data_IF_813468857384
#
_entry.id   IF_813468857384
#
_cell.length_a   1.000
_cell.length_b   1.000
_cell.length_c   1.000
_cell.angle_alpha   90.00
_cell.angle_beta   90.00
_cell.angle_gamma   90.00
#
_symmetry.space_group_name_H-M   'P 1'
#
loop_
_entity.id
_entity.type
_entity.pdbx_description
1 polymer ?
#
# COMPACT_ATOMS: atom_id res chain seq x y z
N UNK A 1 -58.76 -28.15 35.78
CA UNK A 1 -57.21 -28.02 35.77
C UNK A 1 -56.63 -27.71 34.69
N UNK A 2 -56.35 -26.45 34.70
CA UNK A 2 -55.35 -25.70 33.16
C UNK A 2 -53.83 -25.68 34.07
N UNK A 3 -53.06 -26.24 33.65
CA UNK A 3 -51.70 -26.16 33.46
C UNK A 3 -51.03 -24.98 32.76
N UNK A 4 -50.61 -23.64 33.68
CA UNK A 4 -49.84 -22.82 33.04
C UNK A 4 -48.19 -22.99 33.08
N UNK A 5 -48.13 -22.77 31.37
CA UNK A 5 -46.30 -23.33 30.89
C UNK A 5 -46.21 -21.90 31.12
N UNK A 6 -44.62 -22.13 31.88
CA UNK A 6 -43.78 -20.87 32.21
C UNK A 6 -42.93 -20.42 31.13
N UNK A 7 -43.06 -20.51 30.11
CA UNK A 7 -41.89 -20.22 29.11
C UNK A 7 -40.69 -18.86 30.00
N UNK A 8 -39.64 -19.33 30.31
CA UNK A 8 -38.69 -18.95 30.33
C UNK A 8 -37.60 -18.58 29.25
N UNK A 9 -38.15 -17.20 28.90
CA UNK A 9 -37.17 -16.45 27.77
C UNK A 9 -35.62 -15.88 28.11
N UNK A 10 -34.67 -16.91 27.57
CA UNK A 10 -33.21 -16.58 28.13
C UNK A 10 -32.89 -15.71 27.28
N UNK A 11 -32.81 -14.01 27.96
CA UNK A 11 -32.43 -12.87 27.66
C UNK A 11 -30.58 -13.55 27.43
N UNK A 12 -29.75 -13.77 26.55
CA UNK A 12 -28.71 -13.99 26.33
C UNK A 12 -27.87 -12.41 26.19
N UNK A 13 -27.69 -11.98 27.70
CA UNK A 13 -27.04 -10.59 27.11
C UNK A 13 -25.37 -10.81 26.37
N UNK A 14 -25.05 -10.31 25.57
CA UNK A 14 -23.88 -10.11 24.97
C UNK A 14 -23.25 -9.26 26.30
N UNK A 15 -22.23 -9.98 26.79
CA UNK A 15 -21.43 -8.58 27.57
C UNK A 15 -20.65 -7.99 26.68
N UNK A 16 -20.26 -7.13 26.26
CA UNK A 16 -19.15 -6.04 25.74
C UNK A 16 -18.22 -6.28 26.97
N UNK A 17 -17.34 -6.88 26.08
CA UNK A 17 -16.17 -7.23 27.09
C UNK A 17 -15.57 -5.36 27.79
N UNK A 18 -15.78 -5.02 29.39
CA UNK A 18 -15.47 -4.06 29.65
C UNK A 18 -13.92 -3.94 30.02
N UNK A 19 -13.09 -3.17 29.25
CA UNK A 19 -11.91 -3.20 29.93
C UNK A 19 -11.80 -2.61 30.70
N UNK A 20 -11.20 -2.76 31.38
CA UNK A 20 -10.26 -2.36 33.37
C UNK A 20 -9.02 -2.02 32.88
N UNK A 21 -8.35 -1.79 32.35
CA UNK A 21 -6.95 -2.23 32.05
C UNK A 21 -6.82 -0.68 30.47
N UNK A 22 -5.80 0.18 31.06
CA UNK A 22 -5.63 1.29 30.06
C UNK A 22 -5.41 0.86 28.52
N UNK A 23 -5.40 1.21 27.90
CA UNK A 23 -5.48 1.15 26.41
C UNK A 23 -4.23 1.27 25.81
N UNK A 24 -3.87 0.20 25.07
CA UNK A 24 -2.59 -0.13 24.01
C UNK A 24 -2.47 1.70 22.99
N UNK A 25 -2.04 2.31 22.91
CA UNK A 25 -1.92 3.57 21.91
C UNK A 25 -0.79 3.25 20.89
N UNK A 26 -1.59 2.83 19.52
CA UNK A 26 -0.80 2.43 18.04
C UNK A 26 -0.79 4.26 17.44
N UNK A 27 0.24 4.31 16.85
CA UNK A 27 0.08 5.68 16.31
C UNK A 27 -0.19 4.85 15.02
N UNK A 28 -1.06 6.35 13.87
CA UNK A 28 -1.12 6.20 12.80
C UNK A 28 -0.74 7.53 11.68
N UNK A 29 -0.50 7.33 10.59
CA UNK A 29 0.08 8.49 9.78
C UNK A 29 -0.36 7.90 8.52
N UNK A 30 -1.70 9.22 8.18
CA UNK A 30 -2.23 8.65 6.85
C UNK A 30 -2.09 9.70 5.58
N UNK A 31 -2.44 9.62 4.62
CA UNK A 31 -2.47 11.05 3.98
C UNK A 31 -4.66 11.07 3.23
N UNK A 32 -5.02 11.49 4.33
CA UNK A 32 -6.40 11.61 4.01
C UNK A 32 -6.49 13.10 2.87
N UNK A 33 -5.58 13.84 3.12
CA UNK A 33 -5.44 15.19 2.11
C UNK A 33 -4.40 15.15 1.29
N UNK A 34 -4.75 15.99 0.44
CA UNK A 34 -3.69 16.12 -0.63
C UNK A 34 -3.52 15.47 -2.17
N UNK A 35 -2.25 15.42 -2.78
CA UNK A 35 -2.58 14.02 -3.62
C UNK A 35 -2.48 12.82 -3.40
N UNK A 36 -2.56 12.13 -2.49
CA UNK A 36 -2.60 11.02 -1.88
C UNK A 36 -3.71 10.62 -1.30
N UNK A 37 -4.77 11.33 -1.29
CA UNK A 37 -5.95 10.86 -0.50
C UNK A 37 -7.10 9.57 -0.60
N UNK A 38 -6.14 9.75 -1.78
CA UNK A 38 -7.68 8.13 -2.37
C UNK A 38 -6.88 7.04 -1.72
N UNK A 39 -5.79 7.20 -1.39
CA UNK A 39 -4.83 5.96 -0.61
C UNK A 39 -5.04 5.91 0.57
N UNK A 40 -4.78 7.27 1.33
CA UNK A 40 -4.93 7.03 2.76
C UNK A 40 -6.27 6.85 3.64
N UNK A 41 -7.27 7.67 2.90
CA UNK A 41 -8.50 7.38 3.19
C UNK A 41 -8.92 5.95 3.48
N UNK A 42 -8.27 4.53 2.53
CA UNK A 42 -8.70 3.86 2.47
C UNK A 42 -8.22 3.11 3.32
N UNK A 43 -6.57 3.22 3.83
CA UNK A 43 -6.09 2.82 4.49
C UNK A 43 -6.61 3.33 6.27
N UNK A 44 -7.26 4.42 6.70
CA UNK A 44 -7.78 4.88 7.79
C UNK A 44 -9.09 4.20 8.17
N UNK A 45 -9.65 3.93 7.43
CA UNK A 45 -11.06 3.26 7.75
C UNK A 45 -10.44 1.51 7.96
N UNK A 46 -9.74 0.84 6.91
CA UNK A 46 -9.31 -0.41 7.11
C UNK A 46 -8.57 -0.14 8.63
N UNK A 47 -7.90 0.49 8.96
CA UNK A 47 -7.39 0.57 10.54
C UNK A 47 -8.65 0.26 11.39
N UNK A 48 -9.43 1.44 11.08
CA UNK A 48 -10.61 1.54 12.43
C UNK A 48 -11.25 0.08 12.47
N UNK A 49 -11.39 -0.33 11.38
CA UNK A 49 -11.88 -1.55 11.13
C UNK A 49 -11.75 -3.22 11.64
N UNK A 50 -10.37 -2.34 11.60
CA UNK A 50 -9.37 -4.32 11.95
C UNK A 50 -9.43 -4.20 14.04
N UNK A 51 -9.44 -2.46 14.07
CA UNK A 51 -8.78 -2.33 15.37
C UNK A 51 -10.43 -2.75 16.61
N UNK A 52 -11.34 -2.33 15.37
CA UNK A 52 -12.92 -2.46 15.91
C UNK A 52 -13.19 -4.04 16.40
N UNK A 53 -12.22 -4.58 15.59
CA UNK A 53 -12.59 -6.66 15.28
C UNK A 53 -12.08 -6.82 16.34
N UNK A 54 -10.25 -6.21 16.69
CA UNK A 54 -9.93 -6.61 17.85
C UNK A 54 -10.39 -6.14 19.09
N UNK A 55 -10.46 -5.35 19.21
CA UNK A 55 -11.11 -4.96 20.19
C UNK A 55 -12.68 -5.47 21.04
N UNK A 56 -13.51 -6.06 20.00
CA UNK A 56 -14.50 -6.90 20.28
C UNK A 56 -14.32 -7.97 20.58
N UNK A 57 -12.97 -8.76 20.12
CA UNK A 57 -12.12 -9.95 20.46
C UNK A 57 -11.86 -10.14 21.87
N UNK A 58 -11.58 -9.13 22.45
CA UNK A 58 -10.84 -8.65 23.82
C UNK A 58 -9.64 -8.40 24.06
N UNK A 59 -9.25 -6.99 22.88
CA UNK A 59 -8.37 -6.26 22.56
C UNK A 59 -7.04 -7.32 22.38
N UNK A 60 -5.48 -6.61 22.89
CA UNK A 60 -4.67 -7.13 22.85
C UNK A 60 -3.87 -6.86 23.91
N UNK A 61 -3.15 -8.41 24.62
CA UNK A 61 -3.37 -8.81 26.16
C UNK A 61 -4.00 -8.37 27.41
N UNK A 62 -5.30 -8.55 26.63
CA UNK A 62 -6.63 -8.01 27.26
C UNK A 62 -6.67 -6.71 27.49
N UNK A 63 -6.00 -5.59 26.69
CA UNK A 63 -5.95 -4.14 26.72
C UNK A 63 -6.80 -3.79 24.97
N UNK A 64 -7.61 -2.97 25.56
CA UNK A 64 -7.92 -2.14 24.05
C UNK A 64 -7.30 -1.88 23.56
N UNK A 65 -7.15 -1.64 21.98
CA UNK A 65 -6.40 -0.46 21.47
C UNK A 65 -6.46 0.30 20.94
N UNK A 66 -6.28 1.60 20.98
CA UNK A 66 -6.41 3.14 21.03
C UNK A 66 -5.54 3.44 19.63
N UNK A 67 -5.93 3.92 18.65
CA UNK A 67 -5.38 4.97 17.69
C UNK A 67 -5.70 6.74 17.81
N UNK A 68 -3.95 6.88 18.00
CA UNK A 68 -3.46 8.28 17.37
C UNK A 68 -3.33 8.66 16.06
N UNK A 69 -3.99 9.25 15.17
CA UNK A 69 -3.97 9.61 14.04
C UNK A 69 -3.67 11.12 13.72
N UNK A 70 -2.51 10.75 12.52
CA UNK A 70 -2.42 12.52 12.13
C UNK A 70 -2.18 12.37 10.50
N UNK A 71 -2.97 13.48 9.99
CA UNK A 71 -3.05 13.17 8.55
C UNK A 71 -1.32 14.15 8.15
N UNK A 72 -0.54 13.42 7.41
CA UNK A 72 0.38 14.35 6.76
C UNK A 72 0.44 15.05 5.80
N UNK A 73 -0.67 14.81 4.79
CA UNK A 73 -1.54 15.77 3.52
C UNK A 73 -0.15 15.66 2.42
N UNK A 74 -0.09 14.79 2.57
CA UNK A 74 1.39 13.84 1.20
C UNK A 74 2.16 14.92 1.46
N UNK A 75 2.94 15.23 2.62
CA UNK A 75 4.37 16.31 2.92
C UNK A 75 4.95 15.69 3.64
N UNK A 76 6.29 16.04 2.83
CA UNK A 76 7.43 15.35 3.73
C UNK A 76 7.42 16.26 5.62
N UNK A 77 7.21 17.30 5.31
CA UNK A 77 7.21 17.95 6.57
C UNK A 77 6.63 17.91 7.54
N UNK A 78 5.35 17.60 6.76
CA UNK A 78 4.11 17.27 7.70
C UNK A 78 3.98 16.05 8.21
N UNK A 79 4.63 15.16 7.32
CA UNK A 79 5.04 13.32 8.26
C UNK A 79 5.71 13.54 9.19
N UNK A 80 7.18 14.02 8.81
CA UNK A 80 8.19 14.56 9.83
C UNK A 80 7.26 15.09 11.41
N UNK A 81 6.64 15.75 11.36
CA UNK A 81 6.23 16.46 12.26
C UNK A 81 4.82 15.62 13.39
N UNK A 82 4.06 14.29 11.92
CA UNK A 82 3.34 13.77 12.88
C UNK A 82 4.14 12.80 13.23
N UNK A 83 5.01 12.16 12.95
CA UNK A 83 5.83 10.72 13.45
C UNK A 83 6.35 11.62 15.15
N UNK A 84 6.98 12.70 14.90
CA UNK A 84 8.20 13.26 16.11
C UNK A 84 6.31 13.31 16.94
N UNK A 85 5.13 13.71 16.77
CA UNK A 85 4.53 14.08 17.74
C UNK A 85 3.72 12.79 18.01
N UNK A 86 3.78 11.39 17.65
CA UNK A 86 3.45 10.44 18.18
C UNK A 86 4.41 9.75 18.91
N UNK A 87 5.63 9.56 18.91
CA UNK A 87 7.20 9.17 19.16
C UNK A 87 7.35 9.91 20.44
N UNK A 88 7.48 11.57 20.83
CA UNK A 88 7.83 12.07 21.81
C UNK A 88 6.51 12.94 22.69
N UNK A 89 5.66 12.63 21.95
CA UNK A 89 4.00 13.56 23.30
C UNK A 89 3.32 12.00 22.88
N UNK A 90 2.90 11.86 21.90
CA UNK A 90 1.74 10.62 22.25
C UNK A 90 2.15 9.62 23.12
N UNK A 91 3.30 8.68 22.89
CA UNK A 91 4.45 8.01 23.28
C UNK A 91 3.40 6.53 22.91
N UNK A 92 3.32 6.22 21.53
CA UNK A 92 2.37 4.94 20.70
C UNK A 92 3.43 3.91 20.72
N UNK A 93 3.21 2.47 21.12
CA UNK A 93 3.79 1.55 21.19
C UNK A 93 4.56 1.34 19.44
N UNK A 94 3.80 1.54 18.00
CA UNK A 94 4.50 1.80 16.88
C UNK A 94 2.90 2.36 15.97
N UNK A 95 3.76 2.81 14.93
CA UNK A 95 3.15 3.62 13.79
C UNK A 95 2.66 2.90 12.74
N UNK A 96 1.45 2.90 11.83
CA UNK A 96 1.25 2.02 10.81
C UNK A 96 1.28 3.30 9.96
N UNK A 97 1.50 3.10 8.49
CA UNK A 97 1.68 4.17 7.58
C UNK A 97 1.88 4.77 7.54
N UNK A 98 2.30 5.94 6.11
CA UNK A 98 1.33 5.88 5.17
C UNK A 98 1.98 5.20 4.18
N UNK A 99 0.95 5.02 2.92
CA UNK A 99 1.83 4.47 1.57
C UNK A 99 2.97 5.71 1.01
N UNK A 100 3.99 5.99 -0.02
CA UNK A 100 4.14 6.56 -0.62
C UNK A 100 5.58 6.72 0.27
N UNK A 101 7.08 6.04 -0.20
CA UNK A 101 7.86 6.17 -0.39
C UNK A 101 8.75 7.19 0.42
N UNK A 102 8.96 8.28 -0.40
CA UNK A 102 9.47 9.52 -0.10
C UNK A 102 9.04 10.26 1.47
N UNK A 103 7.51 10.08 1.66
CA UNK A 103 7.25 10.05 2.80
C UNK A 103 8.05 9.59 4.24
N UNK A 104 7.76 7.84 3.95
CA UNK A 104 8.46 6.99 5.31
C UNK A 104 10.07 7.17 5.11
N UNK A 105 10.73 7.40 3.61
CA UNK A 105 11.79 7.84 4.00
C UNK A 105 12.42 9.26 4.76
N UNK A 106 11.80 9.92 4.19
CA UNK A 106 11.69 11.50 5.53
C UNK A 106 11.94 11.21 7.09
N UNK A 107 10.85 10.53 7.54
CA UNK A 107 10.14 10.15 8.70
C UNK A 107 11.26 9.14 9.41
N UNK A 108 11.88 8.13 8.90
CA UNK A 108 12.54 7.28 8.79
C UNK A 108 13.72 7.46 10.41
N UNK A 109 14.21 8.32 10.14
CA UNK A 109 14.85 9.10 11.31
C UNK A 109 14.49 9.38 12.30
N UNK A 110 13.10 9.85 12.84
CA UNK A 110 12.63 9.98 13.80
C UNK A 110 12.10 8.86 14.22
N UNK A 111 11.89 7.51 13.82
CA UNK A 111 11.46 6.42 14.50
C UNK A 111 12.81 5.75 14.73
N UNK A 112 13.87 5.74 14.51
CA UNK A 112 15.06 5.14 14.78
C UNK A 112 15.61 5.64 15.67
N UNK A 113 15.61 7.00 15.72
CA UNK A 113 15.90 7.54 17.47
C UNK A 113 14.87 7.29 18.41
N UNK A 114 13.80 7.21 18.25
CA UNK A 114 12.41 7.22 18.89
C UNK A 114 12.81 5.67 19.48
N UNK A 115 12.96 4.93 18.81
CA UNK A 115 12.85 3.80 19.18
C UNK A 115 11.38 3.26 19.01
N UNK A 116 10.61 3.69 18.24
CA UNK A 116 9.26 3.10 18.13
C UNK A 116 9.14 2.58 16.33
N UNK A 117 8.57 1.41 16.26
CA UNK A 117 9.07 0.90 15.42
C UNK A 117 7.24 1.10 14.19
N UNK A 118 7.90 1.72 13.10
CA UNK A 118 7.10 2.12 11.83
C UNK A 118 7.01 0.63 10.68
N UNK A 119 5.19 0.42 10.86
CA UNK A 119 5.03 -0.45 9.41
C UNK A 119 4.50 -0.06 8.19
N UNK A 120 5.08 0.29 7.50
CA UNK A 120 4.61 1.24 6.02
C UNK A 120 4.06 0.20 5.44
N UNK A 121 2.60 0.52 5.10
CA UNK A 121 1.67 -0.11 4.04
C UNK A 121 1.89 -0.30 2.83
N UNK A 122 2.28 0.60 1.86
CA UNK A 122 3.43 0.57 0.52
C UNK A 122 4.20 0.96 0.21
N UNK A 123 5.00 1.72 1.00
CA UNK A 123 6.50 2.31 0.30
C UNK A 123 7.35 1.41 0.28
N UNK A 124 7.41 1.05 -1.19
CA UNK A 124 8.55 0.05 -2.27
C UNK A 124 9.61 0.21 -2.69
N UNK A 125 9.95 1.52 -1.78
CA UNK A 125 11.34 1.77 -2.24
C UNK A 125 12.07 1.47 -1.30
N UNK A 126 13.66 0.82 -1.40
CA UNK A 126 14.45 0.02 -0.32
C UNK A 126 14.94 0.70 0.58
N UNK A 127 15.09 2.10 0.33
CA UNK A 127 15.28 3.35 1.30
C UNK A 127 14.65 3.82 2.69
N UNK A 128 13.43 2.65 2.37
CA UNK A 128 12.22 2.71 3.35
C UNK A 128 13.10 2.05 5.24
N UNK A 129 13.50 0.86 4.04
CA UNK A 129 13.98 0.05 5.40
C UNK A 129 15.76 0.01 5.59
N UNK A 130 16.75 0.52 4.54
CA UNK A 130 17.85 0.40 4.41
C UNK A 130 17.92 1.81 3.93
N UNK A 131 19.46 2.76 4.57
CA UNK A 131 20.00 3.73 4.70
C UNK A 131 20.53 3.67 3.25
N UNK A 132 21.24 4.64 2.38
CA UNK A 132 22.20 4.71 1.12
C UNK A 132 23.46 3.84 1.30
N UNK A 133 24.11 3.39 2.62
CA UNK A 133 25.13 2.32 2.90
C UNK A 133 24.67 0.71 2.95
N UNK A 134 23.30 0.77 2.43
CA UNK A 134 22.51 -0.43 2.77
C UNK A 134 22.66 -0.80 4.08
N UNK A 135 22.73 0.07 4.91
CA UNK A 135 22.33 -0.57 6.52
C UNK A 135 20.92 -0.72 6.77
N UNK A 136 20.16 -1.39 7.69
CA UNK A 136 19.21 -1.59 8.00
C UNK A 136 18.72 -0.51 8.94
N UNK A 137 17.77 0.19 8.96
CA UNK A 137 16.96 1.11 9.63
C UNK A 137 16.11 0.29 11.01
N UNK A 138 16.76 0.01 12.18
CA UNK A 138 16.36 -1.18 13.02
C UNK A 138 14.88 -0.95 13.50
N UNK A 139 13.95 0.24 12.97
CA UNK A 139 12.84 0.46 13.42
C UNK A 139 11.67 0.68 12.30
N UNK A 140 12.23 -0.04 11.29
CA UNK A 140 11.42 0.65 10.02
C UNK A 140 11.09 -0.99 9.47
N UNK A 141 9.79 -1.29 8.98
CA UNK A 141 9.06 -2.27 8.59
C UNK A 141 8.40 -1.94 7.25
N UNK A 142 7.96 -2.62 6.59
CA UNK A 142 7.28 -2.90 5.23
C UNK A 142 6.07 -4.20 5.38
N UNK A 143 5.14 -3.80 4.89
CA UNK A 143 4.51 -5.66 4.82
C UNK A 143 4.32 -5.84 3.09
N UNK A 144 4.53 -4.47 2.05
CA UNK A 144 4.47 -4.47 0.66
C UNK A 144 5.81 -5.17 0.14
N UNK A 145 6.10 -5.65 -0.86
CA UNK A 145 7.18 -5.86 -1.83
C UNK A 145 7.49 -4.94 -2.55
N UNK A 146 9.34 -4.78 -3.00
CA UNK A 146 9.86 -3.83 -3.10
C UNK A 146 10.04 -3.59 -4.51
N UNK A 147 10.57 -2.01 -4.90
CA UNK A 147 10.64 -1.52 -6.04
C UNK A 147 11.35 -2.27 -7.23
N UNK A 148 12.53 -2.97 -6.77
CA UNK A 148 13.37 -4.05 -7.65
C UNK A 148 12.48 -5.32 -8.24
N UNK A 149 11.57 -5.80 -7.26
CA UNK A 149 10.53 -6.97 -7.34
C UNK A 149 9.69 -6.02 -8.42
N UNK A 150 9.11 -5.07 -8.37
CA UNK A 150 7.62 -4.78 -9.03
C UNK A 150 8.58 -4.77 -10.76
N UNK A 151 9.73 -3.36 -10.55
CA UNK A 151 10.03 -3.23 -12.06
C UNK A 151 10.57 -4.67 -12.61
N UNK A 152 10.73 -5.13 -12.05
CA UNK A 152 11.40 -6.85 -12.78
C UNK A 152 9.73 -7.59 -12.60
N UNK A 153 8.94 -7.05 -12.83
CA UNK A 153 7.38 -7.95 -12.69
C UNK A 153 7.15 -7.54 -14.13
N UNK A 154 7.32 -6.04 -13.67
CA UNK A 154 6.84 -4.87 -15.02
C UNK A 154 7.41 -5.42 -16.35
N UNK A 155 8.75 -5.46 -16.16
CA UNK A 155 9.67 -5.54 -17.25
C UNK A 155 9.55 -7.14 -17.56
N UNK A 156 9.42 -8.10 -17.12
CA UNK A 156 8.58 -9.51 -17.83
C UNK A 156 7.37 -9.42 -18.78
N UNK A 157 6.28 -8.47 -17.75
CA UNK A 157 4.78 -8.53 -18.43
C UNK A 157 5.34 -7.64 -19.64
N UNK A 158 5.93 -6.55 -19.37
CA UNK A 158 6.24 -5.86 -20.86
C UNK A 158 6.90 -6.93 -22.01
N UNK A 159 7.75 -7.53 -22.01
CA UNK A 159 8.38 -8.18 -22.74
C UNK A 159 8.13 -9.50 -22.78
N UNK A 160 7.45 -10.20 -22.18
CA UNK A 160 6.93 -11.73 -22.86
C UNK A 160 5.45 -11.15 -22.82
N UNK A 161 4.74 -11.30 -22.23
CA UNK A 161 3.40 -10.73 -22.14
C UNK A 161 2.60 -9.95 -23.33
N UNK A 162 2.92 -8.86 -23.41
CA UNK A 162 3.05 -7.81 -23.95
C UNK A 162 3.93 -8.04 -25.19
N UNK A 163 4.83 -8.90 -25.80
CA UNK A 163 5.98 -9.03 -26.68
C UNK A 163 6.97 -7.65 -26.96
N UNK A 164 6.51 -6.52 -25.97
CA UNK A 164 6.93 -5.48 -26.20
C UNK A 164 8.66 -5.76 -26.71
N UNK A 165 9.27 -4.61 -27.22
CA UNK A 165 11.19 -4.59 -27.59
C UNK A 165 11.18 -3.39 -27.28
N UNK A 166 10.24 -1.85 -27.04
CA UNK A 166 10.93 -0.82 -27.15
C UNK A 166 9.61 -0.40 -25.86
N UNK A 167 10.25 0.30 -24.96
CA UNK A 167 9.94 0.81 -23.56
C UNK A 167 9.99 2.73 -24.07
N UNK A 168 8.92 3.46 -23.96
CA UNK A 168 9.05 4.87 -23.60
C UNK A 168 8.23 5.21 -21.60
N UNK A 169 9.40 5.74 -21.01
CA UNK A 169 9.00 5.68 -20.09
C UNK A 169 8.71 7.47 -19.32
N UNK A 170 7.91 7.98 -18.59
CA UNK A 170 7.28 8.75 -17.75
C UNK A 170 7.20 8.75 -16.63
N UNK A 171 8.07 9.48 -15.97
CA UNK A 171 8.18 9.35 -14.64
C UNK A 171 8.37 10.69 -13.65
N UNK A 172 7.98 10.87 -12.30
CA UNK A 172 7.99 11.87 -11.76
C UNK A 172 9.32 12.03 -11.32
N UNK A 173 10.48 12.98 -11.12
CA UNK A 173 11.76 13.24 -10.80
C UNK A 173 11.63 13.61 -9.53
N UNK A 174 10.51 13.88 -9.00
CA UNK A 174 10.52 14.54 -7.54
C UNK A 174 10.10 13.48 -6.70
N UNK A 175 10.16 12.44 -7.09
CA UNK A 175 8.97 10.78 -6.13
C UNK A 175 10.24 9.82 -6.26
N UNK A 176 10.54 9.82 -4.91
CA UNK A 176 11.68 8.35 -4.61
C UNK A 176 11.08 6.98 -4.98
N UNK A 177 9.58 6.57 -5.03
CA UNK A 177 8.85 6.14 -5.60
C UNK A 177 9.24 5.72 -7.11
N UNK A 178 8.73 6.90 -7.89
CA UNK A 178 8.79 6.97 -9.43
C UNK A 178 10.22 6.56 -9.55
N UNK A 179 11.21 7.52 -9.15
CA UNK A 179 12.77 7.19 -9.71
C UNK A 179 12.84 5.62 -9.34
N UNK A 180 12.82 4.68 -8.18
CA UNK A 180 13.37 3.43 -7.95
C UNK A 180 12.69 2.46 -8.61
N UNK A 181 11.36 3.07 -9.33
CA UNK A 181 10.60 2.10 -10.33
C UNK A 181 11.17 1.84 -11.62
N UNK A 182 11.49 3.18 -12.11
CA UNK A 182 11.56 4.00 -13.58
C UNK A 182 13.03 2.77 -13.28
N UNK A 183 14.12 3.00 -12.12
CA UNK A 183 15.56 2.53 -12.54
C UNK A 183 15.64 0.86 -12.50
N UNK A 184 14.93 -0.02 -11.76
CA UNK A 184 14.59 -1.17 -11.54
C UNK A 184 14.07 -1.77 -12.87
N UNK A 185 12.78 -1.13 -13.36
CA UNK A 185 12.00 -1.63 -14.54
C UNK A 185 13.10 -1.19 -16.09
N UNK A 186 13.91 -0.16 -16.08
CA UNK A 186 14.91 0.09 -16.73
C UNK A 186 16.31 -1.59 -17.18
N UNK A 187 16.56 -1.39 -15.64
CA UNK A 187 17.95 -2.75 -15.83
C UNK A 187 17.30 -4.08 -15.94
N UNK A 188 16.13 -4.47 -15.57
CA UNK A 188 15.09 -5.86 -15.78
C UNK A 188 14.79 -5.65 -17.31
N UNK A 189 14.28 -4.85 -17.94
CA UNK A 189 13.88 -4.78 -19.30
C UNK A 189 14.82 -4.71 -19.87
N UNK A 190 15.97 -3.82 -20.15
CA UNK A 190 17.09 -4.23 -20.89
C UNK A 190 17.69 -5.61 -20.47
N UNK A 191 18.17 -6.11 -19.32
CA UNK A 191 18.58 -7.37 -19.46
C UNK A 191 18.06 -8.28 -19.90
N UNK A 192 16.54 -8.23 -20.29
CA UNK A 192 15.61 -9.02 -21.22
C UNK A 192 15.76 -8.82 -22.49
N UNK A 193 16.42 -7.73 -22.74
CA UNK A 193 16.86 -7.63 -24.26
C UNK A 193 15.74 -6.54 -25.15
N UNK A 194 15.21 -5.96 -24.12
CA UNK A 194 14.57 -5.13 -24.26
C UNK A 194 15.19 -3.76 -24.78
N UNK A 195 14.79 -2.49 -25.06
CA UNK A 195 15.62 -0.94 -25.25
C UNK A 195 14.90 0.53 -24.76
N UNK A 196 14.82 0.98 -23.95
CA UNK A 196 13.98 2.65 -23.62
C UNK A 196 14.45 3.58 -25.18
N UNK A 197 13.50 3.90 -25.49
CA UNK A 197 13.79 4.73 -26.56
C UNK A 197 13.09 6.02 -26.02
N UNK A 198 12.50 6.22 -24.65
CA UNK A 198 12.16 7.73 -24.68
C UNK A 198 11.85 7.72 -23.06
N UNK A 199 12.60 8.44 -22.48
CA UNK A 199 12.58 8.81 -21.03
C UNK A 199 12.48 10.08 -20.31
N UNK A 200 11.58 10.54 -20.08
CA UNK A 200 10.76 11.71 -19.95
C UNK A 200 10.49 12.07 -18.02
N UNK A 201 10.31 13.10 -18.25
CA UNK A 201 10.26 13.29 -16.62
C UNK A 201 9.40 14.51 -16.41
N UNK A 202 9.01 14.61 -15.13
CA UNK A 202 7.86 15.53 -14.82
C UNK A 202 7.86 16.04 -13.72
N UNK A 203 7.51 17.09 -13.03
CA UNK A 203 7.66 16.72 -11.77
C UNK A 203 5.99 16.97 -11.12
N UNK A 204 5.91 16.34 -9.93
CA UNK A 204 4.73 15.99 -8.91
C UNK A 204 3.41 16.67 -9.22
N UNK A 205 3.33 17.97 -9.16
CA UNK A 205 2.40 19.27 -9.67
C UNK A 205 2.02 19.60 -11.20
N UNK A 206 2.67 18.90 -11.92
CA UNK A 206 2.25 19.25 -13.35
C UNK A 206 1.26 18.50 -13.25
N UNK A 207 0.44 19.03 -14.34
CA UNK A 207 -1.44 18.55 -14.87
C UNK A 207 -0.97 18.41 -16.43
N UNK A 208 -0.32 18.94 -16.88
CA UNK A 208 0.22 19.25 -18.26
C UNK A 208 1.17 18.20 -18.73
N UNK A 209 1.05 16.79 -19.47
CA UNK A 209 2.01 16.04 -20.09
C UNK A 209 2.27 15.96 -21.39
N UNK A 210 1.86 16.75 -21.89
CA UNK A 210 1.37 16.31 -23.66
C UNK A 210 2.91 16.64 -24.40
N UNK A 211 3.78 17.51 -23.89
CA UNK A 211 5.03 17.70 -24.58
C UNK A 211 6.03 16.34 -24.33
N UNK A 212 6.05 15.88 -22.85
CA UNK A 212 6.73 14.32 -23.05
C UNK A 212 6.04 13.18 -23.60
N UNK A 213 4.43 13.26 -23.88
CA UNK A 213 3.86 11.99 -24.84
C UNK A 213 3.77 12.46 -25.81
N UNK A 214 3.77 13.60 -26.44
CA UNK A 214 4.64 13.57 -27.69
C UNK A 214 5.95 13.55 -28.46
N UNK A 215 6.63 13.53 -27.11
CA UNK A 215 8.09 13.04 -28.24
C UNK A 215 7.97 11.27 -27.85
N UNK A 216 7.15 10.79 -26.66
CA UNK A 216 7.08 9.41 -26.75
C UNK A 216 6.20 8.91 -27.16
N UNK A 217 5.61 9.49 -28.29
CA UNK A 217 4.72 8.92 -29.38
C UNK A 217 5.47 8.73 -30.62
N UNK A 218 6.54 9.75 -30.69
CA UNK A 218 7.11 9.81 -31.74
C UNK A 218 8.63 8.87 -31.60
N UNK A 219 8.78 8.30 -30.49
CA UNK A 219 9.74 7.58 -30.16
C UNK A 219 9.86 5.78 -30.86
N UNK A 220 8.59 5.56 -31.87
CA UNK A 220 8.84 4.07 -32.14
C UNK A 220 8.62 3.18 -30.97
N UNK A 221 8.18 3.35 -29.73
CA UNK A 221 7.56 2.82 -28.64
C UNK A 221 6.86 1.51 -28.83
N UNK A 222 6.85 -0.03 -28.29
CA UNK A 222 5.70 -0.80 -28.18
C UNK A 222 5.13 -0.40 -26.93
N UNK A 223 5.50 -0.34 -25.59
CA UNK A 223 4.55 0.08 -24.36
C UNK A 223 5.67 1.32 -23.65
N UNK A 224 4.14 2.03 -23.03
CA UNK A 224 4.63 2.83 -22.22
C UNK A 224 4.43 2.22 -20.48
N UNK A 225 5.36 3.06 -20.54
CA UNK A 225 5.67 2.92 -18.37
C UNK A 225 5.22 4.12 -17.94
N UNK A 226 4.55 3.69 -16.93
CA UNK A 226 4.37 5.25 -15.99
C UNK A 226 4.02 4.74 -14.49
N UNK A 227 5.73 4.38 -13.89
CA UNK A 227 5.98 4.24 -12.64
C UNK A 227 5.64 5.57 -11.86
N UNK A 228 4.25 6.22 -12.24
CA UNK A 228 4.18 6.86 -10.33
C UNK A 228 2.78 6.80 -10.19
N UNK A 229 2.27 7.77 -9.25
CA UNK A 229 1.44 7.50 -8.46
C UNK A 229 0.45 8.94 -7.98
N UNK A 230 -0.37 8.72 -7.09
CA UNK A 230 -1.41 10.24 -7.42
C UNK A 230 -2.16 10.74 -7.82
N UNK A 231 -2.73 12.09 -8.25
CA UNK A 231 -3.48 12.83 -8.96
C UNK A 231 -3.05 12.88 -10.80
N UNK A 232 -1.53 13.10 -11.00
CA UNK A 232 -0.94 13.33 -11.92
C UNK A 232 -1.14 11.83 -13.01
N UNK A 233 -1.35 10.70 -12.23
CA UNK A 233 -1.31 8.88 -12.95
C UNK A 233 -2.69 9.98 -13.85
N UNK A 234 -3.62 9.34 -13.87
CA UNK A 234 -4.87 9.32 -14.13
C UNK A 234 -5.19 10.34 -15.55
N UNK A 235 -4.49 11.76 -15.01
CA UNK A 235 -4.25 12.63 -16.01
C UNK A 235 -3.53 12.47 -17.32
N UNK A 236 -2.13 11.71 -16.94
CA UNK A 236 -1.47 11.37 -18.02
C UNK A 236 -1.80 10.24 -18.84
N UNK A 237 -2.37 8.92 -18.06
CA UNK A 237 -2.93 8.18 -18.97
C UNK A 237 -4.31 8.77 -20.17
N UNK A 238 -5.22 9.59 -19.53
CA UNK A 238 -6.31 10.44 -20.16
C UNK A 238 -5.28 11.68 -21.43
N UNK A 239 -4.28 12.15 -21.27
CA UNK A 239 -3.70 12.85 -22.01
C UNK A 239 -3.20 11.94 -23.06
N UNK A 240 -2.72 11.28 -22.64
CA UNK A 240 -1.74 10.16 -23.76
C UNK A 240 -3.34 9.38 -24.86
N UNK A 241 -4.52 9.01 -24.43
CA UNK A 241 -5.40 8.38 -25.06
C UNK A 241 -5.85 9.70 -26.17
N UNK A 242 -5.86 10.97 -25.68
CA UNK A 242 -6.10 12.39 -25.87
C UNK A 242 -5.49 12.35 -27.07
N UNK A 243 -4.10 12.04 -27.30
CA UNK A 243 -3.35 12.35 -28.34
C UNK A 243 -3.30 11.28 -29.24
N UNK A 244 -4.00 10.45 -28.76
CA UNK A 244 -3.94 9.04 -29.99
C UNK A 244 -3.13 8.03 -29.73
N UNK A 245 -2.59 7.99 -28.81
CA UNK A 245 -1.61 6.83 -28.05
C UNK A 245 -2.58 5.71 -27.69
N UNK A 246 -2.89 4.72 -28.65
CA UNK A 246 -3.60 3.13 -27.87
C UNK A 246 -1.97 2.17 -27.54
N UNK A 247 -1.27 2.63 -27.47
CA UNK A 247 -0.06 1.97 -26.83
C UNK A 247 -0.56 1.32 -25.29
N UNK A 248 -0.33 -0.21 -24.67
CA UNK A 248 -0.16 -0.68 -23.43
C UNK A 248 0.06 0.15 -22.67
N UNK A 249 -0.51 0.89 -21.86
CA UNK A 249 0.15 1.66 -20.83
C UNK A 249 0.53 0.58 -19.43
N UNK A 250 1.62 0.30 -18.73
CA UNK A 250 2.44 -0.27 -17.76
C UNK A 250 2.37 0.36 -16.46
N UNK A 251 2.22 0.27 -14.99
CA UNK A 251 2.85 0.93 -13.88
C UNK A 251 2.74 -0.14 -12.64
N UNK A 252 3.02 0.00 -11.76
CA UNK A 252 3.48 -0.22 -10.50
C UNK A 252 2.18 -0.08 -9.43
N UNK A 253 2.53 -0.32 -8.40
CA UNK A 253 0.93 -0.57 -7.27
C UNK A 253 0.55 1.42 -6.71
N UNK A 254 0.88 2.19 -7.55
CA UNK A 254 0.52 3.24 -7.34
C UNK A 254 -0.69 3.17 -8.32
N UNK A 255 -1.55 2.56 -9.09
CA UNK A 255 -2.56 2.52 -9.38
C UNK A 255 -3.96 2.04 -8.60
N UNK A 256 -5.05 2.55 -8.69
CA UNK A 256 -6.38 1.98 -8.11
C UNK A 256 -7.67 2.79 -8.87
N UNK A 257 -8.80 1.99 -8.38
CA UNK A 257 -9.94 2.21 -8.67
C UNK A 257 -10.59 3.58 -8.66
N UNK A 258 -9.90 4.40 -8.44
CA UNK A 258 -10.02 5.94 -8.02
C UNK A 258 -10.12 6.70 -9.64
N UNK A 259 -8.80 6.06 -9.97
CA UNK A 259 -8.64 6.65 -11.32
C UNK A 259 -9.53 7.08 -12.54
N UNK A 260 -10.84 6.07 -12.70
CA UNK A 260 -12.12 6.10 -13.08
C UNK A 260 -12.46 7.05 -13.04
N UNK A 261 -12.88 8.13 -11.99
CA UNK A 261 -13.51 9.19 -11.70
C UNK A 261 -12.64 10.32 -12.59
N UNK A 262 -11.61 10.52 -12.79
CA UNK A 262 -10.53 11.72 -13.64
C UNK A 262 -10.53 10.81 -14.80
N UNK A 263 -10.14 10.05 -14.91
CA UNK A 263 -9.49 9.46 -16.45
C UNK A 263 -10.92 8.99 -17.20
N UNK A 264 -12.24 8.97 -16.79
CA UNK A 264 -13.24 8.42 -17.36
C UNK A 264 -13.32 7.44 -18.14
N UNK A 265 -13.54 6.98 -19.43
CA UNK A 265 -13.49 5.85 -19.93
C UNK A 265 -11.76 5.68 -21.21
N UNK A 266 -10.59 6.26 -20.64
CA UNK A 266 -9.59 6.50 -20.84
C UNK A 266 -8.45 5.28 -20.75
N UNK A 267 -8.78 4.60 -19.66
CA UNK A 267 -7.83 3.19 -18.83
C UNK A 267 -7.61 2.23 -19.96
N UNK A 268 -8.54 2.26 -20.96
CA UNK A 268 -8.72 1.10 -21.95
C UNK A 268 -6.87 0.83 -22.09
N UNK A 269 -6.30 -0.47 -22.36
CA UNK A 269 -5.17 -0.75 -22.10
C UNK A 269 -4.20 -0.48 -21.12
N UNK A 270 -4.80 -0.65 -20.33
CA UNK A 270 -3.72 -0.32 -19.25
C UNK A 270 -3.72 -1.53 -18.10
N UNK A 271 -2.75 -1.92 -17.69
CA UNK A 271 -2.01 -2.69 -16.98
C UNK A 271 -1.46 -2.20 -15.82
N UNK A 272 -1.26 -2.86 -14.71
CA UNK A 272 -0.54 -2.29 -13.33
C UNK A 272 -0.22 -3.58 -12.31
N UNK A 273 0.74 -3.32 -11.35
CA UNK A 273 1.13 -4.38 -10.61
C UNK A 273 0.65 -4.53 -9.57
N UNK A 274 -0.18 -5.36 -8.78
CA UNK A 274 -0.88 -5.42 -7.44
C UNK A 274 -0.67 -6.43 -6.86
N UNK A 275 -0.65 -6.01 -5.47
CA UNK A 275 -0.13 -6.95 -4.33
C UNK A 275 -1.52 -8.27 -4.05
N UNK A 276 -2.22 -7.72 -4.61
CA UNK A 276 -3.50 -8.77 -4.23
C UNK A 276 -4.76 -8.20 -5.56
N UNK A 277 -5.45 -9.55 -5.94
CA UNK A 277 -6.62 -9.23 -6.25
C UNK A 277 -7.69 -8.86 -5.70
N UNK A 278 -8.34 -8.25 -5.73
CA UNK A 278 -10.02 -7.23 -5.29
C UNK A 278 -10.82 -8.35 -4.97
N UNK A 279 -10.64 -9.50 -5.89
CA UNK A 279 -12.03 -10.39 -6.38
C UNK A 279 -11.57 -12.03 -6.02
N UNK A 280 -9.80 -11.94 -5.29
CA UNK A 280 -9.96 -13.24 -4.48
C UNK A 280 -11.04 -13.14 -3.40
N UNK A 281 -11.30 -14.55 -3.46
CA UNK A 281 -12.68 -15.22 -2.54
C UNK A 281 -12.21 -14.64 -0.97
N UNK A 282 -10.70 -14.72 -0.71
CA UNK A 282 -10.33 -14.48 0.35
C UNK A 282 -10.73 -13.42 0.99
N UNK A 283 -10.72 -12.77 0.24
CA UNK A 283 -11.03 -11.05 0.55
C UNK A 283 -12.01 -10.46 0.95
N UNK A 284 -13.14 -11.52 0.53
CA UNK A 284 -14.58 -10.71 0.51
C UNK A 284 -14.97 -10.50 1.50
N UNK A 285 -14.88 -11.32 2.19
CA UNK A 285 -15.78 -11.07 3.71
C UNK A 285 -14.77 -9.25 4.65
N UNK A 286 -13.89 -9.08 4.29
CA UNK A 286 -12.85 -8.15 4.24
C UNK A 286 -13.82 -6.71 3.46
N UNK A 287 -14.19 -6.57 2.32
CA UNK A 287 -14.83 -6.02 1.58
C UNK A 287 -16.06 -5.83 1.73
N UNK A 288 -16.95 -6.38 2.26
CA UNK A 288 -18.26 -6.56 2.23
C UNK A 288 -18.28 -5.49 3.86
N UNK A 289 -17.64 -6.26 4.48
CA UNK A 289 -17.60 -5.61 6.18
C UNK A 289 -16.93 -3.86 6.07
N UNK A 290 -16.12 -3.44 5.06
CA UNK A 290 -15.64 -2.39 4.15
C UNK A 290 -16.97 -1.19 3.87
N UNK A 291 -17.63 -2.55 2.99
CA UNK A 291 -18.84 -1.25 2.74
C UNK A 291 -19.74 -1.34 3.60
N UNK A 292 -19.91 -1.93 4.52
CA UNK A 292 -21.45 -2.05 5.86
C UNK A 292 -20.77 -0.93 6.60
N UNK A 293 -19.53 -0.96 6.74
CA UNK A 293 -18.65 0.45 7.92
C UNK A 293 -19.04 1.64 6.99
N UNK A 294 -17.92 2.04 5.90
CA UNK A 294 -18.16 3.34 5.14
C UNK A 294 -19.63 3.52 4.12
N UNK A 295 -20.19 2.71 4.08
CA UNK A 295 -21.30 2.57 3.17
C UNK A 295 -20.80 3.45 1.27
N UNK A 296 -19.22 3.08 1.31
CA UNK A 296 -18.70 3.04 -0.08
C UNK A 296 -17.97 2.06 -1.10
N UNK A 297 -18.01 2.01 -1.81
CA UNK A 297 -17.10 0.94 -2.66
C UNK A 297 -15.28 1.19 -2.07
N UNK A 298 -14.88 0.03 -1.76
CA UNK A 298 -13.11 0.41 -1.10
C UNK A 298 -12.51 0.40 -3.13
N UNK A 299 -12.06 1.83 -3.23
CA UNK A 299 -11.45 1.87 -4.74
C UNK A 299 -9.78 1.82 -4.44
N UNK A 300 -9.53 2.04 -3.44
CA UNK A 300 -7.79 1.82 -3.09
C UNK A 300 -7.71 0.24 -2.14
N UNK A 301 -8.20 -0.80 -2.83
CA UNK A 301 -8.14 -1.83 -2.15
C UNK A 301 -7.12 -2.41 -1.82
N UNK A 302 -6.02 -2.48 -2.34
CA UNK A 302 -4.42 -2.43 -1.98
C UNK A 302 -4.22 -1.74 -0.78
N UNK A 303 -4.20 -1.05 -0.50
CA UNK A 303 -4.17 0.28 0.79
C UNK A 303 -4.61 -0.03 1.91
N UNK A 304 -6.18 -0.35 1.43
CA UNK A 304 -7.08 -0.97 2.37
C UNK A 304 -6.81 -2.67 2.88
N UNK A 305 -6.25 -2.74 2.36
CA UNK A 305 -6.12 -4.74 2.72
C UNK A 305 -4.61 -4.46 3.75
N UNK A 306 -3.50 -4.07 2.80
CA UNK A 306 -2.22 -3.53 3.44
C UNK A 306 -2.40 -2.91 5.07
N UNK A 307 -3.18 -1.78 5.10
CA UNK A 307 -3.16 -1.41 6.51
C UNK A 307 -4.10 -2.42 7.41
N UNK A 308 -4.95 -2.72 7.11
CA UNK A 308 -5.44 -3.74 7.62
C UNK A 308 -4.92 -5.13 8.04
N UNK A 309 -3.86 -5.34 7.77
CA UNK A 309 -2.93 -6.46 7.89
C UNK A 309 -1.90 -5.89 8.83
N UNK A 310 -1.55 -4.71 8.55
CA UNK A 310 -0.16 -4.32 9.72
C UNK A 310 -0.96 -4.18 10.83
N UNK A 311 -2.48 -4.04 11.00
CA UNK A 311 -3.01 -4.34 12.06
C UNK A 311 -2.68 -5.43 12.90
N UNK A 312 -2.90 -6.25 12.11
CA UNK A 312 -2.62 -7.64 13.03
C UNK A 312 -1.79 -8.09 12.77
N UNK A 313 -0.57 -7.92 11.89
CA UNK A 313 0.96 -7.99 12.33
C UNK A 313 1.55 -7.36 13.66
N UNK A 314 1.09 -6.13 13.79
CA UNK A 314 1.41 -5.46 15.12
C UNK A 314 0.23 -6.40 16.14
N UNK A 315 -0.31 -6.52 16.16
CA UNK A 315 -1.46 -7.16 17.11
C UNK A 315 -0.52 -8.45 17.59
N UNK A 316 -0.16 -9.22 16.65
CA UNK A 316 0.67 -10.90 16.68
C UNK A 316 2.10 -10.54 17.49
N UNK A 317 2.30 -9.47 16.95
CA UNK A 317 3.99 -8.72 17.39
C UNK A 317 4.14 -8.93 18.93
N UNK A 318 3.24 -7.92 19.39
CA UNK A 318 2.79 -7.35 20.55
C UNK A 318 2.57 -8.65 21.49
N UNK A 319 1.45 -9.78 21.40
CA UNK A 319 0.75 -10.94 21.87
C UNK A 319 2.59 -11.63 21.76
N UNK A 320 3.38 -12.22 21.08
CA UNK A 320 4.61 -12.70 20.61
C UNK A 320 5.66 -11.88 22.22
N UNK A 321 6.10 -10.80 22.28
CA UNK A 321 6.89 -10.37 23.14
C UNK A 321 6.42 -10.30 24.19
N UNK A 322 4.71 -10.48 24.61
CA UNK A 322 4.09 -10.51 25.81
C UNK A 322 4.35 -8.98 26.22
N UNK A 323 4.67 -8.30 25.91
CA UNK A 323 4.95 -6.78 26.24
C UNK A 323 4.38 -5.29 25.49
N UNK A 324 4.09 -4.15 25.99
CA UNK A 324 3.73 -3.34 25.04
C UNK A 324 5.07 -2.11 24.71
N UNK A 325 6.53 -2.63 25.51
CA UNK A 325 7.90 -2.31 25.42
C UNK A 325 8.26 -2.05 23.82
N UNK A 326 8.66 -1.17 23.38
CA UNK A 326 8.48 -0.70 21.65
C UNK A 326 9.91 -1.60 21.13
N UNK A 327 10.62 -1.51 22.08
CA UNK A 327 12.16 -2.55 21.72
C UNK A 327 11.97 -4.36 21.44
N UNK A 328 10.83 -4.50 22.44
CA UNK A 328 10.58 -6.20 22.22
C UNK A 328 9.78 -6.21 21.64
N UNK A 329 8.33 -5.52 21.08
CA UNK A 329 7.45 -5.15 19.77
C UNK A 329 8.71 -5.35 18.78
N UNK A 330 9.98 -4.52 18.70
CA UNK A 330 10.65 -4.32 17.19
C UNK A 330 10.71 -5.76 16.96
N UNK A 331 11.72 -6.19 18.33
CA UNK A 331 12.40 -7.69 17.96
C UNK A 331 11.26 -9.08 17.63
N UNK A 332 10.40 -8.60 18.11
CA UNK A 332 8.89 -9.87 17.48
C UNK A 332 8.59 -9.47 16.45
N UNK A 333 8.27 -8.36 15.35
CA UNK A 333 8.48 -7.83 14.27
C UNK A 333 9.55 -8.38 13.20
N UNK A 334 10.57 -8.34 13.43
CA UNK A 334 11.59 -8.22 12.75
C UNK A 334 11.86 -9.66 12.80
N UNK A 335 11.07 -10.66 13.66
CA UNK A 335 11.04 -12.09 14.09
C UNK A 335 10.12 -13.28 13.55
N UNK A 336 9.31 -12.29 12.72
CA UNK A 336 7.56 -12.74 12.11
C UNK A 336 7.95 -13.90 11.20
N UNK A 337 7.93 -14.80 11.10
CA UNK A 337 8.00 -16.00 10.63
C UNK A 337 6.87 -16.93 10.13
N UNK A 338 6.09 -17.07 8.68
CA UNK A 338 5.01 -17.82 8.65
C UNK A 338 3.70 -17.12 9.05
N UNK A 339 3.63 -15.99 9.46
CA UNK A 339 2.47 -15.30 10.32
C UNK A 339 1.34 -15.11 8.90
N UNK A 340 -0.26 -15.85 8.99
CA UNK A 340 -1.27 -16.12 8.29
C UNK A 340 -1.91 -14.55 8.39
N UNK A 341 -1.71 -13.82 7.50
CA UNK A 341 -2.10 -12.29 7.51
C UNK A 341 -3.34 -12.71 6.09
N UNK A 342 -4.55 -11.89 6.17
CA UNK A 342 -5.28 -11.85 4.82
C UNK A 342 -5.05 -12.25 4.05
N UNK A 343 -3.89 -11.49 3.52
CA UNK A 343 -3.97 -11.13 1.71
C UNK A 343 -2.36 -12.39 1.59
N UNK A 344 -1.84 -12.94 2.83
CA UNK A 344 -0.13 -13.68 2.92
C UNK A 344 -0.25 -14.68 3.78
N UNK A 345 0.77 -15.30 3.75
CA UNK A 345 1.76 -15.54 4.66
C UNK A 345 3.31 -14.75 4.82
N UNK A 346 2.96 -13.83 5.88
CA UNK A 346 4.17 -13.14 5.98
C UNK A 346 5.40 -14.13 6.52
N UNK A 347 6.82 -13.50 6.26
CA UNK A 347 7.92 -14.13 6.93
C UNK A 347 8.39 -12.74 6.22
N UNK A 348 9.39 -11.71 7.55
CA UNK A 348 10.47 -10.72 7.03
C UNK A 348 11.59 -11.39 6.99
N UNK A 349 12.70 -10.36 5.87
CA UNK A 349 14.02 -10.94 5.60
C UNK A 349 14.97 -10.09 6.79
N UNK A 350 15.87 -10.20 6.81
CA UNK A 350 17.18 -9.59 7.36
C UNK A 350 17.25 -7.94 7.00
N UNK A 351 16.48 -7.52 6.19
CA UNK A 351 16.36 -6.36 5.64
C UNK A 351 14.97 -5.69 5.81
N UNK A 352 14.11 -6.37 6.98
CA UNK A 352 12.57 -5.64 7.37
C UNK A 352 12.01 -5.89 5.95
N UNK A 353 11.68 -6.59 5.11
CA UNK A 353 11.20 -6.69 3.84
C UNK A 353 10.79 -8.00 4.19
N UNK A 354 9.15 -8.13 3.41
CA UNK A 354 8.07 -9.27 3.54
C UNK A 354 9.12 -10.49 2.07
N UNK A 355 9.44 -11.69 2.36
CA UNK A 355 9.93 -12.77 1.21
C UNK A 355 8.25 -13.34 0.58
N UNK A 356 8.89 -13.61 -0.52
CA UNK A 356 7.41 -15.13 -1.15
C UNK A 356 6.61 -14.49 -1.01
N UNK A 357 6.45 -13.06 -1.59
CA UNK A 357 4.76 -12.69 -2.32
C UNK A 357 5.00 -13.04 -3.83
N UNK A 358 3.95 -13.30 -4.73
CA UNK A 358 3.46 -12.87 -5.93
C UNK A 358 3.06 -12.11 -6.26
N UNK A 359 3.66 -10.85 -7.76
CA UNK A 359 2.99 -9.76 -8.15
C UNK A 359 1.91 -10.67 -8.88
N UNK A 360 0.37 -9.50 -8.47
CA UNK A 360 -0.96 -9.84 -9.36
C UNK A 360 -0.43 -8.66 -10.50
N UNK A 361 -1.03 -9.27 -12.11
CA UNK A 361 -1.02 -7.96 -12.87
C UNK A 361 -2.68 -7.83 -12.84
N UNK A 362 -2.94 -6.70 -12.93
CA UNK A 362 -4.73 -6.59 -13.31
C UNK A 362 -4.70 -5.59 -14.60
N UNK A 363 -5.56 -5.59 -14.99
CA UNK A 363 -6.02 -4.83 -16.06
C UNK A 363 -7.33 -4.08 -15.81
N UNK A 364 -7.51 -2.80 -16.36
CA UNK A 364 -8.35 -2.04 -16.22
C UNK A 364 -9.35 -1.88 -17.35
N UNK A 365 -10.17 -2.71 -17.19
CA UNK A 365 -11.77 -3.05 -17.55
C UNK A 365 -12.79 -1.86 -17.81
N UNK A 366 -12.52 -1.65 -19.52
CA UNK A 366 -13.80 -0.16 -19.56
C UNK A 366 -15.10 -0.61 -19.09
N UNK A 367 -15.73 -1.85 -19.29
CA UNK A 367 -17.10 -2.43 -19.25
C UNK A 367 -17.59 -2.15 -17.97
N UNK A 368 -16.69 -2.41 -16.88
CA UNK A 368 -17.05 -2.55 -15.62
C UNK A 368 -16.42 -1.34 -14.73
N UNK A 369 -15.60 -0.96 -15.31
CA UNK A 369 -14.79 0.22 -15.04
C UNK A 369 -14.24 0.07 -13.80
N UNK A 370 -13.33 -1.41 -13.92
CA UNK A 370 -12.90 -1.68 -12.79
C UNK A 370 -11.34 -2.32 -13.24
N UNK A 371 -10.64 -2.82 -11.64
CA UNK A 371 -9.62 -3.52 -12.49
C UNK A 371 -9.80 -4.77 -12.16
N UNK A 372 -9.40 -6.09 -13.11
CA UNK A 372 -9.81 -7.12 -13.50
C UNK A 372 -8.06 -7.98 -13.51
N UNK A 373 -8.22 -8.95 -12.61
CA UNK A 373 -7.31 -9.84 -12.60
C UNK A 373 -6.77 -10.39 -14.10
N UNK A 374 -5.56 -10.43 -14.36
CA UNK A 374 -4.84 -11.28 -15.49
C UNK A 374 -4.07 -12.13 -15.47
N UNK A 375 -2.78 -11.83 -14.21
CA UNK A 375 -2.11 -12.80 -14.50
C UNK A 375 -1.60 -12.91 -13.72
N UNK A 376 -0.75 -14.23 -12.63
CA UNK A 376 0.48 -13.39 -11.70
C UNK A 376 1.83 -14.08 -12.41
N UNK A 377 2.84 -12.89 -11.41
CA UNK A 377 4.41 -13.47 -11.94
C UNK A 377 5.35 -13.28 -10.95
N UNK A 378 6.23 -14.28 -11.19
CA UNK A 378 7.18 -14.35 -10.32
C UNK A 378 8.24 -14.39 -10.69
N UNK A 379 8.95 -12.65 -10.83
CA UNK A 379 10.01 -13.05 -11.35
C UNK A 379 11.24 -13.74 -10.75
N UNK A 380 12.32 -14.30 -11.49
CA UNK A 380 13.03 -15.16 -11.06
C UNK A 380 14.59 -14.36 -10.55
#
# INVERSE_FOLDING_TARGET
MRKFLLTLLAISLLAVPAFSAEPIKIGEIATVTGDFAAYGVAEVESVKIAVAEINAAGGVLGRPLEVVMYDCRTRQEDMVNAARRLVEQDKVVAVIGPSGSGLCIAAAPIFNRGHVAHLGTLPTNPLVTVDESGKVRPYNFRICFLDPYQGAIMAQFSYINLRAKKAAILYDVSSDYSQGQREFFIKSFEKSGGKIVADEGFRGEDVDFRSQLTNMKDSDADVLIFPFMGKSLPLAVKQARELGIELPIVGGDGYGDFMWEISGNTLRNTFWVSHVDRYDPTLKAFFDKYYEETKTECQEFMNAVMAYDCVYWLKDAIERAGSTDPEKVRDALEQTKNLKLMHCVLTMDEFHNPTGKDGVILRCDETERKSLFFTKIRPE
#
